data_IF_486987376611
#
_entry.id   IF_486987376611
#
_cell.length_a   1.000
_cell.length_b   1.000
_cell.length_c   1.000
_cell.angle_alpha   90.00
_cell.angle_beta   90.00
_cell.angle_gamma   90.00
#
_symmetry.space_group_name_H-M   'P 1'
#
loop_
_entity.id
_entity.type
_entity.pdbx_description
1 polymer ?
#
# COMPACT_ATOMS: atom_id res chain seq x y z
N UNK A 1 7.89 -0.11 -38.20
CA UNK A 1 6.25 -0.93 -37.89
C UNK A 1 5.11 0.18 -38.05
N UNK A 2 4.57 -0.13 -38.82
CA UNK A 2 3.21 0.18 -39.21
C UNK A 2 1.57 0.32 -38.41
N UNK A 3 1.96 1.61 -37.49
CA UNK A 3 1.05 2.04 -36.53
C UNK A 3 -0.42 1.13 -36.99
N UNK A 4 -1.39 0.62 -36.65
CA UNK A 4 -2.29 0.15 -37.33
C UNK A 4 -3.73 1.07 -36.54
N UNK A 5 -5.02 0.77 -37.11
CA UNK A 5 -5.81 1.54 -36.32
C UNK A 5 -6.48 0.66 -35.23
N UNK A 6 -6.57 -0.63 -35.53
CA UNK A 6 -6.85 -1.43 -34.03
C UNK A 6 -5.80 -1.18 -32.86
N UNK A 7 -4.34 -1.25 -32.69
CA UNK A 7 -3.52 -0.88 -32.19
C UNK A 7 -3.86 0.36 -31.23
N UNK A 8 -3.98 1.78 -31.87
CA UNK A 8 -4.37 2.89 -31.88
C UNK A 8 -5.93 3.06 -30.99
N UNK A 9 -7.13 2.08 -31.18
CA UNK A 9 -7.93 1.72 -30.64
C UNK A 9 -7.81 1.07 -28.84
N UNK A 10 -6.84 -0.28 -29.07
CA UNK A 10 -6.71 -0.47 -28.11
C UNK A 10 -5.97 0.23 -26.90
N UNK A 11 -4.84 1.17 -27.50
CA UNK A 11 -4.21 2.47 -26.96
C UNK A 11 -5.46 3.66 -26.36
N UNK A 12 -6.26 3.63 -26.99
CA UNK A 12 -7.34 4.57 -26.63
C UNK A 12 -7.97 4.00 -25.25
N UNK A 13 -8.61 2.60 -25.53
CA UNK A 13 -9.22 2.41 -24.72
C UNK A 13 -8.41 2.23 -23.39
N UNK A 14 -6.78 1.73 -23.58
CA UNK A 14 -6.11 1.70 -22.21
C UNK A 14 -6.23 3.20 -21.54
N UNK A 15 -5.98 4.32 -22.43
CA UNK A 15 -5.74 5.52 -21.46
C UNK A 15 -7.38 5.80 -20.88
N UNK A 16 -8.57 5.59 -21.51
CA UNK A 16 -9.92 5.99 -21.43
C UNK A 16 -10.19 5.11 -19.66
N UNK A 17 -9.67 3.78 -19.84
CA UNK A 17 -9.87 3.62 -18.98
C UNK A 17 -9.50 2.74 -17.91
N UNK A 18 -7.73 2.72 -18.01
CA UNK A 18 -6.77 2.64 -17.07
C UNK A 18 -6.33 4.10 -16.37
N UNK A 19 -6.11 5.30 -17.26
CA UNK A 19 -5.89 6.18 -16.41
C UNK A 19 -6.81 7.49 -16.68
N UNK A 20 -8.41 7.45 -16.79
CA UNK A 20 -9.52 8.10 -16.82
C UNK A 20 -9.19 9.19 -17.42
N UNK A 21 -8.52 9.19 -18.94
CA UNK A 21 -8.28 9.91 -19.97
C UNK A 21 -9.67 10.16 -20.27
N UNK A 22 -10.15 11.62 -20.87
CA UNK A 22 -11.26 12.42 -21.69
C UNK A 22 -10.33 12.75 -22.95
N UNK A 23 -12.04 13.16 -23.27
CA UNK A 23 -11.39 13.83 -24.90
C UNK A 23 -11.37 15.42 -24.38
N UNK A 24 -10.57 16.06 -24.94
CA UNK A 24 -10.44 17.52 -25.31
C UNK A 24 -10.40 18.60 -26.27
N UNK A 25 -9.63 19.03 -27.18
CA UNK A 25 -10.03 19.88 -28.21
C UNK A 25 -9.03 19.11 -29.23
N UNK A 26 -9.54 19.04 -30.41
CA UNK A 26 -8.59 18.53 -31.74
C UNK A 26 -8.30 17.38 -31.53
N UNK A 27 -8.89 16.37 -31.05
CA UNK A 27 -8.29 14.90 -31.24
C UNK A 27 -7.64 14.46 -30.06
N UNK A 28 -7.26 15.76 -29.76
CA UNK A 28 -6.25 15.01 -27.74
C UNK A 28 -6.87 14.69 -26.58
N UNK A 29 -6.78 13.88 -26.26
CA UNK A 29 -7.02 12.95 -24.69
C UNK A 29 -6.45 14.13 -23.72
N UNK A 30 -7.07 14.38 -22.34
CA UNK A 30 -6.53 14.73 -21.27
C UNK A 30 -6.19 13.40 -20.43
N UNK A 31 -5.13 13.50 -19.98
CA UNK A 31 -4.75 12.60 -19.00
C UNK A 31 -5.27 13.36 -17.39
N UNK A 32 -5.81 13.11 -16.12
CA UNK A 32 -5.54 13.27 -15.04
C UNK A 32 -4.56 13.85 -14.76
N UNK A 33 -3.33 13.03 -14.55
CA UNK A 33 -2.32 12.97 -13.37
C UNK A 33 -1.14 12.56 -14.78
N UNK A 34 -0.59 13.44 -14.40
CA UNK A 34 1.11 13.32 -15.96
C UNK A 34 2.09 12.19 -14.82
N UNK A 35 2.03 11.44 -15.24
CA UNK A 35 3.04 10.50 -14.63
C UNK A 35 4.55 10.88 -14.69
N UNK A 36 4.76 11.72 -15.26
CA UNK A 36 6.10 12.45 -15.17
C UNK A 36 6.70 13.37 -14.16
N UNK A 37 5.31 14.17 -14.18
CA UNK A 37 5.66 15.77 -12.81
C UNK A 37 4.63 15.55 -12.27
N UNK A 38 3.69 14.79 -12.01
CA UNK A 38 2.35 14.77 -11.12
C UNK A 38 1.48 15.75 -11.30
N UNK A 39 1.67 16.49 -11.84
CA UNK A 39 1.11 17.75 -12.06
C UNK A 39 -0.57 17.33 -13.13
N UNK A 40 -1.74 17.52 -12.38
CA UNK A 40 -3.11 17.26 -13.00
C UNK A 40 -3.38 18.18 -14.72
N UNK A 41 -4.14 17.26 -15.09
CA UNK A 41 -4.43 18.25 -16.52
C UNK A 41 -3.71 18.90 -17.75
N UNK A 42 -2.40 18.20 -17.32
CA UNK A 42 -1.16 19.06 -18.18
C UNK A 42 -0.53 18.12 -19.05
N UNK A 43 -0.83 16.46 -19.07
CA UNK A 43 -0.82 15.62 -20.14
C UNK A 43 -1.31 15.35 -20.84
N UNK A 44 -1.50 15.41 -22.53
CA UNK A 44 -2.34 15.04 -23.69
C UNK A 44 -1.86 14.14 -24.08
N UNK A 45 -2.83 13.64 -24.94
CA UNK A 45 -2.36 12.30 -25.60
C UNK A 45 -3.13 12.63 -26.96
N UNK A 46 -2.75 12.61 -28.43
CA UNK A 46 -3.25 12.65 -29.37
C UNK A 46 -2.91 11.30 -30.54
N UNK A 47 -4.04 10.63 -30.64
CA UNK A 47 -3.42 8.70 -31.35
C UNK A 47 -3.42 9.02 -32.88
N UNK A 48 -4.17 10.54 -33.47
CA UNK A 48 -4.23 10.29 -34.35
C UNK A 48 -2.45 11.33 -34.91
N UNK A 49 -2.35 12.31 -34.08
CA UNK A 49 -0.63 12.49 -34.43
C UNK A 49 0.40 11.44 -33.92
N UNK A 50 0.05 10.44 -32.74
CA UNK A 50 0.46 9.55 -32.81
C UNK A 50 1.59 10.18 -31.79
N UNK A 51 1.01 10.97 -30.77
CA UNK A 51 2.17 12.35 -29.69
C UNK A 51 1.47 12.41 -28.52
N UNK A 52 2.40 12.49 -27.40
CA UNK A 52 1.89 12.73 -26.37
C UNK A 52 2.43 14.01 -25.85
N UNK A 53 1.95 15.49 -25.11
CA UNK A 53 2.69 16.24 -24.43
C UNK A 53 2.20 17.01 -23.15
N UNK A 54 3.22 16.94 -22.49
CA UNK A 54 2.59 17.49 -20.39
C UNK A 54 3.37 19.06 -21.06
N UNK A 55 2.42 20.01 -20.88
CA UNK A 55 2.94 21.44 -20.85
C UNK A 55 3.15 21.94 -20.03
N UNK A 56 3.46 20.92 -18.72
CA UNK A 56 4.64 21.47 -17.00
C UNK A 56 5.80 21.14 -17.52
N UNK A 57 6.28 19.47 -17.54
CA UNK A 57 7.38 18.89 -17.43
C UNK A 57 7.85 18.72 -19.02
N UNK A 58 7.55 19.26 -20.08
CA UNK A 58 7.90 18.80 -21.17
C UNK A 58 8.08 17.53 -21.96
N UNK A 59 7.40 16.50 -20.66
CA UNK A 59 7.59 15.35 -21.52
C UNK A 59 6.58 14.87 -22.42
N UNK A 60 7.02 13.92 -23.64
CA UNK A 60 6.43 13.90 -25.15
C UNK A 60 6.52 12.63 -25.57
N UNK A 61 6.83 11.11 -24.64
CA UNK A 61 7.11 9.85 -25.23
C UNK A 61 6.24 9.51 -26.08
N UNK A 62 6.24 8.41 -26.88
CA UNK A 62 5.28 7.78 -27.63
C UNK A 62 3.85 7.54 -27.04
N UNK A 63 2.80 7.65 -27.61
CA UNK A 63 1.67 6.65 -26.67
C UNK A 63 1.69 5.52 -26.01
N UNK A 64 2.38 4.58 -27.10
CA UNK A 64 3.28 3.36 -26.38
C UNK A 64 4.21 3.25 -25.88
N UNK A 65 5.08 4.13 -25.85
CA UNK A 65 6.08 4.30 -24.57
C UNK A 65 5.93 4.95 -23.22
N UNK A 66 4.66 5.93 -23.46
CA UNK A 66 3.79 6.61 -22.31
C UNK A 66 3.02 5.12 -21.41
N UNK A 67 2.66 4.20 -22.09
CA UNK A 67 1.75 2.52 -21.55
C UNK A 67 3.34 2.02 -20.98
N UNK A 68 4.32 1.43 -21.50
CA UNK A 68 5.34 1.06 -20.94
C UNK A 68 6.15 1.50 -20.24
N UNK A 69 6.00 3.13 -19.64
CA UNK A 69 6.60 3.62 -18.90
C UNK A 69 5.83 3.86 -17.50
N UNK A 70 4.42 3.64 -17.62
CA UNK A 70 3.50 3.58 -16.59
C UNK A 70 3.63 1.93 -16.06
N UNK A 71 3.33 1.00 -16.74
CA UNK A 71 3.19 0.11 -16.62
C UNK A 71 4.83 -0.82 -16.39
N UNK A 72 6.10 -0.67 -16.34
CA UNK A 72 6.98 -0.76 -16.37
C UNK A 72 7.82 -2.07 -17.13
N UNK A 73 6.71 -1.90 -18.78
CA UNK A 73 7.18 -2.89 -19.50
C UNK A 73 8.69 -2.42 -20.04
N UNK A 74 9.73 -3.19 -20.03
CA UNK A 74 11.33 -2.86 -20.61
C UNK A 74 10.87 -3.41 -22.10
N UNK A 75 10.26 -4.43 -22.44
CA UNK A 75 10.07 -4.47 -24.12
C UNK A 75 8.84 -4.97 -24.52
N UNK A 76 8.46 -4.54 -26.23
CA UNK A 76 7.68 -4.09 -26.71
C UNK A 76 7.05 -4.85 -26.81
N UNK A 77 7.47 -6.20 -26.84
CA UNK A 77 6.40 -7.41 -26.80
C UNK A 77 5.66 -7.39 -25.65
N UNK A 78 5.71 -7.15 -24.51
CA UNK A 78 5.10 -7.00 -23.60
C UNK A 78 3.98 -6.26 -23.16
N UNK A 79 4.39 -4.80 -23.88
CA UNK A 79 2.75 -4.20 -24.48
C UNK A 79 2.10 -4.79 -25.28
N UNK A 80 2.46 -5.35 -26.21
CA UNK A 80 1.81 -6.02 -27.30
C UNK A 80 0.73 -7.12 -26.85
N UNK A 81 1.71 -7.92 -25.98
CA UNK A 81 0.84 -9.03 -25.12
C UNK A 81 -0.28 -8.41 -24.14
N UNK A 82 0.03 -7.41 -22.99
CA UNK A 82 -0.49 -6.64 -22.51
C UNK A 82 -1.94 -6.44 -23.10
N UNK A 83 -1.77 -5.29 -24.08
CA UNK A 83 -2.77 -4.79 -24.96
C UNK A 83 -3.70 -6.07 -25.54
N UNK A 84 -2.84 -6.88 -26.24
CA UNK A 84 -4.30 -8.00 -27.29
C UNK A 84 -4.89 -9.07 -25.69
N UNK A 85 -4.60 -9.37 -24.50
CA UNK A 85 -4.71 -9.93 -23.97
C UNK A 85 -6.15 -9.13 -23.09
N UNK A 86 -6.16 -8.10 -23.26
CA UNK A 86 -7.23 -6.63 -22.98
C UNK A 86 -7.24 -6.81 -21.39
N UNK A 87 -6.40 -7.33 -20.33
CA UNK A 87 -6.43 -7.03 -19.21
C UNK A 87 -6.28 -5.88 -18.51
N UNK A 88 -6.47 -4.45 -19.05
CA UNK A 88 -6.98 -2.74 -18.74
C UNK A 88 -8.06 -2.92 -19.17
N UNK A 89 -9.27 -3.91 -19.55
CA UNK A 89 -10.91 -3.37 -19.67
C UNK A 89 -10.68 -3.12 -17.78
N UNK A 90 -10.98 -1.96 -17.66
CA UNK A 90 -10.90 -0.72 -16.60
C UNK A 90 -9.87 -1.72 -15.38
N UNK A 91 -9.63 -0.98 -14.55
CA UNK A 91 -9.02 -1.17 -13.19
C UNK A 91 -10.24 -2.38 -12.79
N UNK A 92 -10.77 -2.89 -13.94
CA UNK A 92 -11.43 -4.30 -13.19
C UNK A 92 -9.86 -4.78 -12.94
N UNK A 93 -9.75 -3.80 -11.55
CA UNK A 93 -10.01 -4.31 -10.39
C UNK A 93 -10.73 -5.86 -10.51
N UNK A 94 -10.45 -6.68 -11.50
CA UNK A 94 -11.09 -7.86 -10.85
C UNK A 94 -11.22 -7.55 -9.65
N UNK A 95 -12.43 -7.23 -9.02
CA UNK A 95 -13.36 -8.21 -8.21
C UNK A 95 -12.95 -9.57 -8.76
N UNK A 96 -11.67 -9.92 -8.44
CA UNK A 96 -11.83 -10.67 -7.24
C UNK A 96 -13.02 -9.75 -6.66
N UNK A 97 -14.28 -10.66 -7.24
CA UNK A 97 -15.12 -11.18 -6.20
C UNK A 97 -14.45 -11.85 -4.88
N UNK A 98 -13.46 -11.58 -4.52
CA UNK A 98 -13.33 -12.29 -3.17
C UNK A 98 -14.94 -11.58 -3.12
N UNK A 99 -15.85 -12.51 -3.68
CA UNK A 99 -17.18 -13.31 -2.68
C UNK A 99 -15.45 -13.51 -1.50
N UNK A 100 -16.18 -12.29 -0.43
CA UNK A 100 -15.65 -12.81 0.76
C UNK A 100 -16.73 -13.94 1.19
N UNK A 101 -16.04 -14.94 0.42
CA UNK A 101 -16.68 -16.15 0.69
C UNK A 101 -17.11 -16.28 2.27
N UNK A 102 -18.51 -15.98 2.30
CA UNK A 102 -18.79 -15.48 3.44
C UNK A 102 -17.96 -15.55 5.09
N UNK A 103 -17.47 -14.45 5.43
CA UNK A 103 -15.90 -14.29 5.56
C UNK A 103 -16.14 -15.30 7.07
N UNK A 104 -15.95 -15.89 7.61
CA UNK A 104 -16.44 -17.06 8.96
C UNK A 104 -16.13 -15.59 9.77
N UNK A 105 -17.06 -15.05 10.29
CA UNK A 105 -16.71 -14.31 11.58
C UNK A 105 -15.42 -14.67 12.56
N UNK A 106 -14.50 -13.43 12.22
CA UNK A 106 -13.18 -13.51 13.10
C UNK A 106 -13.72 -13.41 14.35
N UNK A 107 -13.09 -13.98 15.19
CA UNK A 107 -13.15 -13.97 16.89
C UNK A 107 -11.54 -13.60 17.38
N UNK A 108 -11.53 -12.97 18.54
CA UNK A 108 -10.37 -12.53 19.02
C UNK A 108 -9.91 -14.16 20.02
N UNK A 109 -9.33 -14.64 19.88
CA UNK A 109 -8.59 -15.83 20.51
C UNK A 109 -9.36 -16.20 22.06
N UNK A 110 -9.20 -17.17 22.42
CA UNK A 110 -9.85 -17.51 23.74
C UNK A 110 -9.07 -16.98 24.90
N UNK A 111 -9.50 -16.54 25.89
CA UNK A 111 -8.22 -16.25 26.92
C UNK A 111 -7.87 -14.75 26.91
N UNK A 112 -8.43 -14.01 25.16
CA UNK A 112 -7.68 -12.79 25.05
C UNK A 112 -8.88 -11.88 26.35
N UNK A 113 -7.18 -10.47 26.87
CA UNK A 113 -7.46 -9.62 27.96
C UNK A 113 -6.96 -8.52 27.09
N UNK A 114 -7.65 -7.30 27.54
CA UNK A 114 -7.10 -6.26 27.10
C UNK A 114 -5.97 -5.59 27.94
N UNK A 115 -5.08 -5.32 27.29
CA UNK A 115 -4.02 -4.78 28.08
C UNK A 115 -3.97 -3.71 29.44
N UNK A 116 -4.87 -3.07 29.56
CA UNK A 116 -5.44 -2.05 30.56
C UNK A 116 -5.43 -3.11 31.82
N UNK A 117 -6.02 -4.37 31.50
CA UNK A 117 -6.81 -5.74 32.24
C UNK A 117 -5.12 -6.67 33.11
N UNK A 118 -5.50 -7.07 34.05
CA UNK A 118 -5.45 -7.76 35.24
C UNK A 118 -3.60 -7.84 35.49
N UNK A 119 -3.28 -8.28 36.58
CA UNK A 119 -2.12 -8.01 37.73
C UNK A 119 -1.03 -9.37 37.55
N UNK A 120 -1.44 -10.26 36.63
CA UNK A 120 -0.54 -11.70 36.34
C UNK A 120 1.32 -10.83 35.82
N UNK A 121 2.04 -11.74 36.65
CA UNK A 121 3.21 -11.85 36.11
C UNK A 121 3.27 -12.08 34.39
N UNK A 122 2.16 -12.52 33.51
CA UNK A 122 2.20 -12.21 31.99
C UNK A 122 1.78 -11.06 31.84
N UNK A 123 0.69 -10.58 32.48
CA UNK A 123 0.27 -8.94 32.17
C UNK A 123 1.66 -8.10 32.19
N UNK A 124 2.11 -8.05 33.23
CA UNK A 124 3.24 -6.98 33.82
C UNK A 124 4.37 -7.26 32.44
N UNK A 125 4.73 -8.28 32.38
CA UNK A 125 5.99 -8.96 31.07
C UNK A 125 5.32 -8.11 29.41
N UNK A 126 4.05 -8.32 29.20
CA UNK A 126 3.40 -8.03 27.68
C UNK A 126 3.44 -6.21 28.17
N UNK A 127 3.15 -5.59 28.98
CA UNK A 127 2.83 -3.59 29.45
C UNK A 127 4.22 -3.78 29.25
N UNK A 128 5.71 -4.58 30.25
CA UNK A 128 7.24 -4.09 30.13
C UNK A 128 7.58 -3.73 28.02
N UNK A 129 6.98 -5.06 27.71
CA UNK A 129 7.64 -5.29 26.36
C UNK A 129 7.10 -4.01 25.74
N UNK A 130 5.51 -3.45 25.89
CA UNK A 130 5.19 -2.66 24.98
C UNK A 130 5.65 -1.35 25.18
N UNK A 131 5.72 -0.98 26.44
CA UNK A 131 6.74 0.49 26.91
C UNK A 131 8.17 0.35 26.33
N UNK A 132 9.01 -0.77 26.19
CA UNK A 132 9.86 -0.78 26.16
C UNK A 132 10.40 -0.47 24.41
N UNK A 133 9.42 -0.71 23.56
CA UNK A 133 8.46 -0.71 22.45
C UNK A 133 8.29 1.02 22.19
N UNK A 134 8.07 1.58 23.28
CA UNK A 134 7.78 2.96 23.44
C UNK A 134 6.70 3.51 23.47
N UNK A 135 5.57 2.63 22.99
CA UNK A 135 4.06 2.61 23.47
C UNK A 135 3.52 3.33 24.72
N UNK A 136 2.54 3.84 24.70
CA UNK A 136 1.37 4.41 25.84
C UNK A 136 0.61 3.46 25.66
N UNK A 137 0.50 2.75 27.04
CA UNK A 137 -0.40 1.56 27.35
C UNK A 137 -1.72 1.87 27.30
N UNK A 138 -2.63 3.39 27.65
CA UNK A 138 -3.77 3.64 27.02
C UNK A 138 -4.06 3.43 25.98
N UNK A 139 -3.15 4.40 25.05
CA UNK A 139 -3.45 4.58 23.57
C UNK A 139 -3.97 2.58 22.99
N UNK A 140 -2.94 1.75 23.66
CA UNK A 140 -3.15 0.49 22.64
C UNK A 140 -4.17 -0.06 23.25
N UNK A 141 -4.91 0.40 24.54
CA UNK A 141 -6.43 -0.20 25.15
C UNK A 141 -7.15 0.37 24.11
N UNK A 142 -7.58 1.89 23.88
CA UNK A 142 -8.45 2.45 23.13
C UNK A 142 -8.49 1.59 21.65
N UNK A 143 -7.25 0.62 20.90
CA UNK A 143 -7.02 0.01 20.09
C UNK A 143 -7.31 -0.91 19.93
N UNK A 144 -7.99 -1.51 21.39
CA UNK A 144 -8.49 -2.96 21.47
C UNK A 144 -7.67 -3.89 21.31
N UNK A 145 -6.17 -3.20 21.98
CA UNK A 145 -4.86 -4.26 21.63
C UNK A 145 -5.03 -5.17 23.12
N UNK A 146 -4.60 -6.03 23.23
CA UNK A 146 -4.18 -6.87 24.12
C UNK A 146 -3.35 -8.21 23.87
N UNK A 147 -3.78 -9.12 24.92
CA UNK A 147 -2.75 -10.06 24.83
C UNK A 147 -4.00 -11.38 25.20
N UNK A 148 -2.97 -12.86 24.58
CA UNK A 148 -3.47 -14.26 25.11
C UNK A 148 -2.82 -14.72 26.42
N UNK A 149 -4.11 -15.24 27.51
CA UNK A 149 -3.29 -15.49 28.48
C UNK A 149 -3.93 -17.17 28.84
N UNK A 150 -3.94 -18.20 27.78
CA UNK A 150 -4.50 -19.32 27.49
C UNK A 150 -4.55 -19.64 25.74
N UNK A 151 -3.88 -20.96 25.96
CA UNK A 151 -3.86 -21.83 24.45
C UNK A 151 -2.53 -21.38 23.44
N UNK A 152 -2.77 -21.66 22.83
CA UNK A 152 -1.71 -21.13 21.50
C UNK A 152 -1.24 -19.95 21.52
N UNK A 153 -2.12 -18.95 21.95
CA UNK A 153 -1.51 -17.60 21.82
C UNK A 153 -1.41 -16.93 23.28
N UNK A 154 -0.93 -18.01 24.24
CA UNK A 154 -0.31 -17.56 25.73
C UNK A 154 0.56 -16.71 25.51
N UNK A 155 0.96 -15.69 25.83
CA UNK A 155 1.76 -14.62 26.29
C UNK A 155 2.28 -14.09 24.77
N UNK A 156 1.06 -13.75 23.46
CA UNK A 156 1.17 -13.63 22.66
C UNK A 156 0.15 -11.76 22.97
N UNK A 157 0.93 -10.53 22.22
CA UNK A 157 0.84 -9.43 22.36
C UNK A 157 -0.52 -9.58 21.00
N UNK A 158 -1.53 -9.43 21.37
CA UNK A 158 -2.34 -9.37 20.37
C UNK A 158 -2.95 -8.00 19.68
N UNK A 159 -2.80 -7.69 18.23
CA UNK A 159 -3.28 -6.88 17.34
C UNK A 159 -5.09 -6.98 17.24
N UNK A 160 -5.88 -6.63 16.98
CA UNK A 160 -6.38 -6.77 16.00
C UNK A 160 -6.93 -5.67 15.15
N UNK A 161 -7.89 -5.76 14.10
CA UNK A 161 -7.43 -5.41 12.88
C UNK A 161 -8.82 -5.35 12.57
N UNK A 162 -9.21 -3.74 12.68
CA UNK A 162 -11.47 -3.67 12.29
C UNK A 162 -11.07 -2.86 11.17
N UNK A 163 -12.11 -2.69 10.74
CA UNK A 163 -12.46 -2.68 9.33
C UNK A 163 -14.20 -2.32 9.47
N UNK A 164 -14.68 -0.64 9.79
CA UNK A 164 -15.80 -0.51 9.96
C UNK A 164 -16.08 -1.13 10.99
N UNK A 165 -15.64 -0.95 12.02
CA UNK A 165 -16.07 -1.44 13.35
C UNK A 165 -15.83 -2.99 13.47
N UNK A 166 -16.10 -3.72 12.59
CA UNK A 166 -15.61 -5.08 12.71
C UNK A 166 -14.58 -5.89 12.36
N UNK A 167 -14.32 -6.68 13.89
CA UNK A 167 -12.98 -7.48 13.73
C UNK A 167 -12.83 -8.70 12.21
N UNK A 168 -11.71 -8.27 11.47
CA UNK A 168 -11.25 -8.88 10.12
C UNK A 168 -10.23 -9.81 10.53
N UNK A 169 -9.40 -9.54 11.50
CA UNK A 169 -7.79 -10.26 11.91
C UNK A 169 -7.53 -9.72 13.00
N UNK A 170 -6.48 -10.40 13.41
CA UNK A 170 -5.28 -10.08 14.30
C UNK A 170 -4.30 -10.33 14.03
N UNK A 171 -3.02 -9.56 14.41
CA UNK A 171 -1.73 -10.30 14.57
C UNK A 171 -1.79 -10.79 15.58
N UNK A 172 -1.26 -11.89 16.04
CA UNK A 172 -0.42 -12.01 17.59
C UNK A 172 0.66 -12.35 17.59
N UNK A 173 1.73 -11.57 18.20
CA UNK A 173 3.39 -11.02 18.33
C UNK A 173 3.72 -11.79 19.56
N UNK A 174 4.55 -12.99 19.42
CA UNK A 174 5.23 -13.52 20.59
C UNK A 174 5.69 -12.30 21.89
N UNK A 175 5.45 -12.60 22.79
CA UNK A 175 6.41 -11.59 23.45
C UNK A 175 7.57 -12.25 24.94
N UNK A 176 6.57 -13.28 25.16
CA UNK A 176 7.86 -14.43 26.14
C UNK A 176 8.58 -15.20 25.48
N UNK A 177 9.40 -15.25 24.36
CA UNK A 177 10.01 -16.36 23.55
C UNK A 177 9.53 -17.61 23.48
N UNK A 178 8.64 -18.01 23.77
CA UNK A 178 8.11 -19.74 23.64
C UNK A 178 7.23 -19.77 22.48
N UNK A 179 7.60 -20.46 21.31
CA UNK A 179 6.64 -20.69 20.20
C UNK A 179 6.88 -19.89 18.82
N UNK A 180 6.39 -19.66 17.74
CA UNK A 180 6.59 -18.87 16.72
C UNK A 180 6.54 -17.21 16.95
N UNK A 181 7.08 -16.67 15.83
CA UNK A 181 7.21 -14.91 16.24
C UNK A 181 6.15 -14.42 16.32
N UNK A 182 5.55 -15.20 15.63
CA UNK A 182 3.95 -15.40 15.28
C UNK A 182 2.78 -16.06 15.02
N UNK A 183 1.61 -15.83 15.47
CA UNK A 183 0.02 -16.86 15.60
C UNK A 183 -0.53 -15.94 15.16
N UNK A 184 -0.99 -16.18 14.28
CA UNK A 184 -2.28 -15.17 13.35
C UNK A 184 -2.98 -16.27 13.55
N UNK A 185 -4.40 -15.80 13.08
CA UNK A 185 -5.35 -16.62 12.78
C UNK A 185 -5.25 -17.53 11.28
N UNK A 186 -5.73 -18.75 11.13
CA UNK A 186 -5.14 -19.50 10.13
C UNK A 186 -6.43 -19.22 8.95
N UNK A 187 -5.47 -19.40 7.56
CA UNK A 187 -6.19 -19.03 6.46
C UNK A 187 -7.74 -19.69 6.63
N UNK A 188 -6.99 -20.98 6.65
CA UNK A 188 -8.18 -21.75 6.59
C UNK A 188 -9.86 -21.39 7.19
N UNK A 189 -9.79 -21.24 8.27
CA UNK A 189 -10.39 -21.10 9.14
C UNK A 189 -11.20 -19.56 9.13
N UNK A 190 -10.66 -18.75 8.85
CA UNK A 190 -10.85 -17.38 8.15
C UNK A 190 -11.37 -17.05 6.92
N UNK A 191 -10.86 -17.77 6.12
CA UNK A 191 -11.25 -17.76 4.78
C UNK A 191 -10.18 -16.43 4.47
N UNK A 192 -9.37 -15.58 5.16
CA UNK A 192 -8.35 -14.39 4.67
C UNK A 192 -7.29 -14.52 5.63
N UNK A 193 -6.45 -14.42 4.14
CA UNK A 193 -4.86 -14.70 4.32
C UNK A 193 -4.33 -13.04 4.34
N UNK A 194 -3.14 -12.78 5.09
CA UNK A 194 -2.55 -11.38 5.27
C UNK A 194 -2.71 -10.42 3.69
N UNK A 195 -2.24 -11.18 2.90
CA UNK A 195 -2.52 -10.85 1.58
C UNK A 195 -3.91 -9.55 1.08
N UNK A 196 -5.02 -9.99 2.13
CA UNK A 196 -6.70 -9.53 1.64
C UNK A 196 -6.67 -8.50 3.00
N UNK A 197 -5.73 -8.15 3.57
CA UNK A 197 -5.49 -7.40 4.78
C UNK A 197 -4.96 -6.14 5.22
N UNK A 198 -5.26 -4.78 5.45
CA UNK A 198 -4.68 -3.56 5.81
C UNK A 198 -4.89 -3.59 7.26
N UNK A 199 -3.44 -3.59 8.23
CA UNK A 199 -3.67 -3.05 9.33
C UNK A 199 -4.19 -1.65 9.31
N UNK A 200 -5.59 -0.89 10.10
CA UNK A 200 -5.87 0.46 10.42
C UNK A 200 -6.71 1.03 8.70
N UNK A 201 -6.98 -0.20 8.44
CA UNK A 201 -7.86 0.20 6.64
C UNK A 201 -8.53 1.44 7.11
N UNK A 202 -9.38 1.94 7.85
CA UNK A 202 -10.08 2.60 8.23
C UNK A 202 -9.60 4.25 8.12
N UNK A 203 -8.20 4.14 8.38
CA UNK A 203 -7.65 5.61 7.88
C UNK A 203 -7.21 5.69 6.77
N UNK A 204 -7.81 4.81 5.43
CA UNK A 204 -7.62 5.28 4.13
C UNK A 204 -9.00 6.15 3.84
N UNK A 205 -9.80 6.01 4.63
CA UNK A 205 -11.13 6.84 4.86
C UNK A 205 -11.01 8.42 5.31
N UNK A 206 -10.76 8.25 6.66
CA UNK A 206 -10.12 9.43 7.11
C UNK A 206 -9.20 10.47 7.33
N UNK A 207 -8.24 10.18 6.58
CA UNK A 207 -7.16 10.74 5.72
C UNK A 207 -6.90 10.87 4.44
N UNK A 208 -6.51 12.33 4.68
CA UNK A 208 -5.78 12.44 2.95
C UNK A 208 -4.56 12.13 2.88
N UNK A 209 -4.26 11.57 4.14
CA UNK A 209 -2.60 11.35 3.80
C UNK A 209 -1.98 10.31 4.87
N UNK A 210 -1.32 9.45 4.38
CA UNK A 210 -1.27 7.97 5.37
C UNK A 210 0.05 6.93 5.41
N UNK A 211 0.59 7.08 6.63
CA UNK A 211 1.91 5.52 6.73
C UNK A 211 1.85 4.72 6.11
N UNK A 212 2.46 4.18 5.31
CA UNK A 212 2.18 2.98 4.47
C UNK A 212 3.51 1.85 5.36
N UNK A 213 3.26 1.62 6.46
CA UNK A 213 4.52 0.29 6.84
C UNK A 213 4.48 -1.02 6.92
N UNK A 214 5.25 -2.14 6.74
CA UNK A 214 5.11 -3.55 6.67
C UNK A 214 4.29 -4.04 7.54
N UNK A 215 4.46 -3.80 9.07
CA UNK A 215 4.29 -3.98 10.15
C UNK A 215 3.35 -3.24 10.91
N UNK A 216 2.17 -3.76 12.00
CA UNK A 216 1.16 -3.26 12.68
C UNK A 216 1.72 -2.60 13.85
N UNK A 217 3.06 -2.63 14.50
CA UNK A 217 3.81 -1.83 15.22
C UNK A 217 4.34 -1.04 14.37
N UNK A 218 5.19 -0.43 13.32
CA UNK A 218 5.29 -0.02 12.68
C UNK A 218 3.97 1.29 12.44
N UNK A 219 3.12 0.49 11.97
CA UNK A 219 1.89 1.60 12.11
C UNK A 219 1.62 2.77 12.97
N UNK A 220 1.60 1.79 14.24
CA UNK A 220 1.22 2.31 15.03
C UNK A 220 2.02 3.51 15.60
N UNK A 221 3.58 3.17 15.31
CA UNK A 221 4.46 3.88 15.69
C UNK A 221 4.11 5.52 15.08
N UNK A 222 3.62 5.27 13.94
CA UNK A 222 2.91 6.73 12.75
C UNK A 222 2.10 6.78 13.77
N UNK A 223 1.07 6.39 14.76
CA UNK A 223 -0.03 7.00 15.02
C UNK A 223 -1.36 6.30 14.29
N UNK A 224 -2.52 7.72 14.49
CA UNK A 224 -4.10 6.77 13.60
C UNK A 224 -3.81 6.96 11.87
N UNK A 225 -2.55 7.87 11.54
CA UNK A 225 -2.24 7.39 10.05
C UNK A 225 -1.79 6.56 9.96
N UNK A 226 -1.07 5.81 10.43
CA UNK A 226 -0.37 4.69 10.15
C UNK A 226 -1.19 3.62 9.44
N UNK A 227 -1.15 2.89 8.55
CA UNK A 227 -1.21 1.34 8.17
C UNK A 227 -0.68 0.44 7.62
N UNK A 228 -0.39 -0.50 7.66
CA UNK A 228 0.22 -1.60 7.35
C UNK A 228 0.01 -3.12 6.74
N UNK A 229 0.85 -3.27 5.37
CA UNK A 229 0.32 -4.10 4.64
C UNK A 229 0.66 -5.53 5.27
N UNK A 230 1.19 -6.09 6.31
CA UNK A 230 1.71 -7.31 7.02
C UNK A 230 2.81 -8.15 6.21
N UNK A 231 3.30 -7.42 5.38
CA UNK A 231 4.22 -8.00 4.97
C UNK A 231 5.24 -6.94 3.65
N UNK A 232 5.90 -6.85 3.65
CA UNK A 232 7.07 -6.36 1.99
C UNK A 232 6.15 -6.34 0.89
N UNK A 233 6.05 -7.73 0.94
CA UNK A 233 5.29 -8.21 -0.78
C UNK A 233 3.56 -7.83 -0.78
N UNK A 234 3.42 -6.69 -1.20
CA UNK A 234 1.89 -6.24 -1.37
C UNK A 234 1.16 -6.55 -2.28
N UNK A 235 0.15 -7.09 -1.92
CA UNK A 235 -0.50 -7.73 -3.14
C UNK A 235 -1.55 -6.68 -3.92
N UNK A 236 -1.62 -7.39 -4.87
CA UNK A 236 -3.10 -6.65 -6.19
C UNK A 236 -3.93 -6.20 -5.09
N UNK A 237 -4.66 -7.01 -4.19
CA UNK A 237 -5.81 -6.11 -3.48
C UNK A 237 -5.45 -5.16 -2.59
N UNK A 238 -4.32 -5.37 -1.65
CA UNK A 238 -4.03 -4.07 -1.21
C UNK A 238 -3.77 -2.91 -1.81
N UNK A 239 -3.23 -2.99 -3.18
CA UNK A 239 -2.63 -1.88 -3.94
C UNK A 239 -4.30 -1.07 -4.74
N UNK A 240 -5.03 -1.92 -4.91
CA UNK A 240 -6.29 -1.51 -5.44
C UNK A 240 -7.40 -1.10 -3.92
N UNK A 241 -6.75 -1.25 -2.30
CA UNK A 241 -7.60 -0.67 -1.70
C UNK A 241 -6.98 0.99 -1.62
N UNK A 242 -5.58 0.90 -1.72
CA UNK A 242 -5.00 1.95 -1.68
C UNK A 242 -5.18 3.15 -3.01
N UNK A 243 -5.59 2.68 -4.05
CA UNK A 243 -5.92 3.27 -5.12
C UNK A 243 -7.08 3.81 -4.92
N UNK A 244 -8.54 3.00 -4.39
CA UNK A 244 -9.70 3.32 -4.59
C UNK A 244 -10.20 3.72 -3.44
N UNK A 245 -9.43 4.10 -2.26
CA UNK A 245 -9.72 4.93 -0.94
C UNK A 245 -9.24 7.07 -1.24
N UNK A 246 -10.02 7.43 -0.44
CA UNK A 246 -10.01 8.64 -0.12
C UNK A 246 -8.62 9.69 -0.27
N UNK A 247 -7.97 8.56 0.20
CA UNK A 247 -6.63 9.08 0.64
C UNK A 247 -5.36 9.40 -0.69
N UNK A 248 -5.01 11.10 -0.75
CA UNK A 248 -4.41 11.68 -1.90
C UNK A 248 -2.95 10.98 -1.69
N UNK A 249 -2.30 10.90 -0.52
CA UNK A 249 -0.82 10.94 -0.40
C UNK A 249 -0.74 9.54 0.65
N UNK A 250 -0.02 9.22 -0.36
CA UNK A 250 1.11 7.67 0.50
C UNK A 250 2.33 8.02 1.02
N UNK A 251 3.06 8.02 1.98
CA UNK A 251 4.31 8.02 2.99
C UNK A 251 4.51 6.53 2.96
N UNK A 252 5.56 6.11 2.50
CA UNK A 252 5.77 4.63 1.93
C UNK A 252 7.04 4.47 2.93
N UNK A 253 6.67 4.08 4.12
CA UNK A 253 8.01 3.31 5.27
C UNK A 253 8.37 2.04 5.54
N UNK A 254 8.40 1.05 4.48
CA UNK A 254 9.09 -0.21 4.66
C UNK A 254 10.05 -0.65 5.33
N UNK A 255 10.50 -1.63 5.62
CA UNK A 255 11.56 -2.15 6.13
C UNK A 255 12.97 -1.65 4.80
N UNK A 256 13.95 -1.37 5.76
CA UNK A 256 15.00 -1.33 5.23
C UNK A 256 15.22 -2.38 4.39
N UNK A 257 14.88 -3.44 4.16
CA UNK A 257 15.52 -5.27 2.94
C UNK A 257 14.17 -5.00 2.05
N UNK A 258 13.54 -4.13 2.50
CA UNK A 258 12.20 -3.71 1.48
C UNK A 258 12.24 -2.31 0.50
N UNK A 259 13.28 -2.10 0.02
CA UNK A 259 13.54 -0.63 -0.79
C UNK A 259 13.01 -1.48 -2.15
N UNK A 260 13.27 -2.38 -2.94
CA UNK A 260 12.50 -2.49 -4.16
C UNK A 260 11.34 -2.77 -4.50
N UNK A 261 10.37 -2.90 -3.08
CA UNK A 261 9.50 -3.37 -2.66
C UNK A 261 8.38 -1.94 -2.84
N UNK A 262 9.20 -1.38 -1.68
CA UNK A 262 8.85 0.20 -1.42
C UNK A 262 8.61 1.12 -3.59
N UNK A 263 10.11 1.03 -3.84
CA UNK A 263 9.40 1.69 -5.17
C UNK A 263 8.45 1.31 -5.97
N UNK A 264 8.35 -0.35 -6.12
CA UNK A 264 7.53 -0.88 -6.95
C UNK A 264 5.96 -0.50 -6.27
N UNK A 265 6.01 -0.46 -5.23
CA UNK A 265 4.30 0.04 -4.51
C UNK A 265 4.05 1.37 -5.75
N UNK A 266 5.52 2.10 -5.07
CA UNK A 266 4.94 4.08 -5.25
C UNK A 266 4.96 4.21 -7.24
N UNK A 267 5.38 2.85 -7.81
CA UNK A 267 5.71 3.29 -9.32
C UNK A 267 3.96 2.32 -9.30
N UNK A 268 3.33 1.75 -8.87
CA UNK A 268 1.70 1.56 -9.20
C UNK A 268 1.19 3.10 -8.71
N UNK A 269 1.50 3.69 -7.82
CA UNK A 269 0.65 4.52 -7.54
C UNK A 269 0.61 5.51 -7.76
N UNK A 270 1.62 6.17 -8.17
CA UNK A 270 2.14 8.10 -8.61
C UNK A 270 1.40 8.26 -9.79
N UNK A 271 0.93 7.21 -10.43
CA UNK A 271 -0.07 7.74 -11.41
C UNK A 271 -0.97 8.11 -11.31
N UNK A 272 -1.82 7.98 -10.08
CA UNK A 272 -3.09 8.65 -9.39
C UNK A 272 -3.08 8.99 -8.04
N UNK A 273 -1.96 9.07 -7.23
CA UNK A 273 -1.63 9.43 -5.74
C UNK A 273 -0.60 10.16 -5.87
N UNK A 274 -0.56 11.10 -4.79
CA UNK A 274 0.65 11.56 -4.32
C UNK A 274 1.86 10.86 -3.37
N UNK A 275 2.98 10.42 -3.91
CA UNK A 275 4.05 9.70 -3.22
C UNK A 275 4.90 10.11 -2.56
N UNK A 276 5.36 9.46 -1.78
CA UNK A 276 6.91 9.59 -0.98
C UNK A 276 7.21 8.60 -0.54
N UNK A 277 8.74 7.90 -0.99
CA UNK A 277 9.53 6.78 -0.52
C UNK A 277 10.09 7.40 0.31
N UNK A 278 10.71 6.87 1.48
CA UNK A 278 11.24 7.60 2.61
C UNK A 278 12.28 6.17 2.77
N UNK A 279 13.55 5.92 2.75
CA UNK A 279 14.89 4.60 3.17
C UNK A 279 14.91 4.78 4.66
N UNK A 280 14.49 3.86 5.21
CA UNK A 280 15.00 3.73 6.60
C UNK A 280 16.24 3.57 6.60
N UNK A 281 17.14 4.21 7.76
CA UNK A 281 18.71 3.34 8.11
C UNK A 281 19.04 2.06 8.47
N UNK A 282 19.91 1.44 7.66
CA UNK A 282 19.80 0.14 7.91
C UNK A 282 19.90 -0.37 9.20
N UNK A 283 19.16 -1.51 9.06
CA UNK A 283 19.32 -2.37 10.61
C UNK A 283 17.64 -1.65 11.25
N UNK A 284 17.45 -0.70 10.76
CA UNK A 284 16.54 0.23 11.78
C UNK A 284 14.73 0.44 11.34
N UNK A 285 13.59 -0.31 11.51
CA UNK A 285 12.60 -0.48 11.22
C UNK A 285 12.21 1.17 11.84
N UNK A 286 10.90 1.72 11.82
CA UNK A 286 9.82 2.84 12.06
C UNK A 286 10.09 2.52 13.39
N UNK A 287 9.67 1.47 14.32
CA UNK A 287 9.26 1.55 15.49
C UNK A 287 11.08 1.27 15.86
N UNK A 288 11.90 1.00 16.29
CA UNK A 288 13.79 1.31 16.62
C UNK A 288 13.80 2.64 16.29
N UNK A 289 13.58 3.45 15.52
CA UNK A 289 13.80 5.09 15.26
C UNK A 289 12.69 6.09 15.93
N UNK A 290 11.47 5.54 16.58
CA UNK A 290 10.56 6.00 16.83
C UNK A 290 9.69 7.27 15.74
N UNK A 291 8.76 7.61 16.20
CA UNK A 291 7.94 8.66 15.54
C UNK A 291 8.65 9.97 15.31
N UNK A 292 9.56 10.76 15.95
CA UNK A 292 9.79 12.24 15.70
C UNK A 292 10.67 11.81 14.70
N UNK A 293 11.51 10.62 15.05
CA UNK A 293 12.63 10.86 13.91
C UNK A 293 12.38 10.01 12.03
N UNK A 294 11.42 9.14 12.63
CA UNK A 294 11.32 8.63 11.33
C UNK A 294 10.23 10.20 10.55
N UNK A 295 9.38 11.00 10.99
CA UNK A 295 8.55 12.42 10.81
C UNK A 295 9.91 13.21 10.37
N UNK A 296 11.28 13.70 10.75
CA UNK A 296 12.21 13.89 10.24
C UNK A 296 12.95 13.48 8.79
N UNK A 297 12.88 12.41 8.72
CA UNK A 297 13.29 11.94 7.17
C UNK A 297 12.54 11.99 6.59
N UNK A 298 11.06 11.82 6.92
CA UNK A 298 9.83 12.43 5.73
C UNK A 298 9.91 13.63 5.70
N UNK A 299 9.89 14.68 6.43
CA UNK A 299 9.97 16.12 6.06
C UNK A 299 11.00 16.57 5.12
N UNK A 300 12.19 16.10 4.98
CA UNK A 300 13.22 15.77 4.64
C UNK A 300 13.25 15.65 3.12
N UNK A 301 12.34 14.64 2.52
CA UNK A 301 12.30 14.12 1.24
C UNK A 301 10.43 14.77 0.49
N UNK A 302 10.94 15.34 -0.37
CA UNK A 302 9.35 15.87 -1.34
C UNK A 302 8.60 14.53 -2.36
N UNK A 303 7.70 14.35 -2.28
CA UNK A 303 6.88 13.74 -3.42
C UNK A 303 7.45 13.26 -4.53
N UNK A 304 7.53 12.23 -4.82
CA UNK A 304 8.23 11.56 -6.14
C UNK A 304 7.58 11.65 -7.42
N UNK A 305 8.10 12.15 -8.77
CA UNK A 305 7.33 12.36 -9.65
C UNK A 305 7.93 10.09 -10.27
N UNK A 306 6.78 9.87 -11.43
CA UNK A 306 7.48 8.52 -12.09
C UNK A 306 8.81 8.52 -12.60
N UNK A 307 9.63 9.74 -12.89
CA UNK A 307 10.78 9.41 -13.57
C UNK A 307 12.19 9.48 -12.32
N UNK A 308 11.68 10.21 -11.39
CA UNK A 308 12.76 9.78 -10.16
C UNK A 308 12.59 8.90 -9.38
N UNK A 309 11.37 8.15 -9.29
CA UNK A 309 11.33 6.40 -9.03
C UNK A 309 11.82 5.67 -9.55
N UNK A 310 11.51 5.94 -10.98
CA UNK A 310 12.88 5.11 -12.06
C UNK A 310 13.93 5.27 -12.11
N UNK A 311 14.58 6.29 -11.48
CA UNK A 311 16.00 6.61 -11.37
C UNK A 311 16.41 5.60 -10.02
N UNK A 312 15.50 5.82 -9.08
CA UNK A 312 15.89 5.15 -8.10
C UNK A 312 16.05 3.80 -8.29
N UNK A 313 15.05 3.05 -8.38
CA UNK A 313 15.07 2.40 -9.13
C UNK A 313 16.49 1.06 -9.43
N UNK A 314 16.73 1.83 -10.69
CA UNK A 314 17.76 1.69 -11.35
C UNK A 314 18.95 1.95 -10.94
N UNK A 315 19.11 2.61 -9.70
CA UNK A 315 20.40 3.05 -8.82
C UNK A 315 20.17 1.89 -7.54
N UNK A 316 19.05 0.87 -7.50
CA UNK A 316 19.14 -0.49 -6.60
C UNK A 316 19.39 -1.64 -7.49
N UNK A 317 19.72 -1.69 -8.09
CA UNK A 317 20.72 -2.71 -8.72
C UNK A 317 22.22 -2.39 -9.08
#
# INVERSE_FOLDING_TARGET
MKITNQFKSQLKTYFIKRLGAFEYRRGWMRIPTCPYCGREHKLGVNLSMYRTNCFRCNAHPSPAQLIMDIEGFTEYHELINFLNNGQFDELQFKEEKIELAESKPVYLPDGFRNISLGDSQLAKSIRGYVKKRGFNLEKFSRYGIGYGTMGTTYGYLIIPFYYRGQLRYYNARNVIGKGPRYNNPDKDITGLGKQFIIFNHDALEMYRSVFVCEGALNALTMGDRGIATMGKAISAFQVNELLKSQCERFIILLDPDAKEYAINLALKLVAYKKVKVVFLPDGKDVNDLGRSQTLKLVYAIRYQSYQELISIKNSLK
#
